data_IF_614434678902
#
_entry.id   IF_614434678902
#
_cell.length_a   1.000
_cell.length_b   1.000
_cell.length_c   1.000
_cell.angle_alpha   90.00
_cell.angle_beta   90.00
_cell.angle_gamma   90.00
#
_symmetry.space_group_name_H-M   'P 1'
#
loop_
_entity.id
_entity.type
_entity.pdbx_description
1 polymer ?
#
# COMPACT_ATOMS: atom_id res chain seq x y z
N UNK A 1 -22.83 33.31 6.06
CA UNK A 1 -20.90 33.43 5.71
C UNK A 1 -20.49 33.09 4.39
N UNK A 2 -20.00 33.64 3.63
CA UNK A 2 -19.82 32.70 2.19
C UNK A 2 -18.40 32.77 2.56
N UNK A 3 -17.57 31.40 1.90
CA UNK A 3 -16.64 31.35 1.98
C UNK A 3 -15.76 31.29 0.63
N UNK A 4 -14.94 32.34 0.85
CA UNK A 4 -13.78 32.76 -0.26
C UNK A 4 -12.40 31.67 -0.40
N UNK A 5 -13.18 30.90 -1.52
CA UNK A 5 -11.73 30.01 -1.79
C UNK A 5 -10.97 30.87 -2.19
N UNK A 6 -9.84 30.65 -1.69
CA UNK A 6 -8.03 31.32 -2.58
C UNK A 6 -7.90 30.59 -3.78
N UNK A 7 -7.76 31.77 -4.59
CA UNK A 7 -7.55 30.98 -5.95
C UNK A 7 -6.40 31.27 -5.97
N UNK A 8 -5.50 29.88 -6.18
CA UNK A 8 -4.31 29.69 -6.73
C UNK A 8 -4.09 30.33 -7.81
N UNK A 9 -2.29 30.54 -8.01
CA UNK A 9 -1.98 31.29 -9.62
C UNK A 9 -2.85 30.74 -10.62
N UNK A 10 -3.00 31.79 -11.67
CA UNK A 10 -3.53 31.02 -12.77
C UNK A 10 -2.11 30.33 -13.76
N UNK A 11 -2.64 29.09 -14.15
CA UNK A 11 -1.80 28.68 -15.17
C UNK A 11 -1.69 29.57 -16.67
N UNK A 12 -0.09 29.56 -16.83
CA UNK A 12 -0.11 30.32 -18.04
C UNK A 12 -0.98 30.08 -19.73
N UNK A 13 -1.54 31.30 -20.00
CA UNK A 13 -2.27 30.65 -21.08
C UNK A 13 -2.03 29.77 -22.26
N UNK A 14 -0.69 29.26 -22.46
CA UNK A 14 0.07 28.19 -22.70
C UNK A 14 0.01 26.64 -21.99
N UNK A 15 0.28 27.04 -20.73
CA UNK A 15 -0.37 25.63 -20.04
C UNK A 15 -1.70 25.61 -20.31
N UNK A 16 -2.51 26.33 -20.17
CA UNK A 16 -3.84 25.85 -20.68
C UNK A 16 -3.90 25.21 -22.16
N UNK A 17 -3.48 25.55 -22.92
CA UNK A 17 -3.25 25.52 -24.13
C UNK A 17 -3.00 23.29 -24.10
N UNK A 18 -1.61 23.44 -23.28
CA UNK A 18 -0.76 22.12 -23.55
C UNK A 18 -2.10 21.36 -22.74
N UNK A 19 -2.57 21.77 -21.83
CA UNK A 19 -3.46 21.14 -20.99
C UNK A 19 -4.67 20.47 -21.64
N UNK A 20 -5.34 21.56 -22.39
CA UNK A 20 -6.53 21.22 -24.01
C UNK A 20 -6.01 20.12 -24.42
N UNK A 21 -5.11 19.93 -25.25
CA UNK A 21 -4.33 19.10 -25.83
C UNK A 21 -4.46 17.64 -25.41
N UNK A 22 -3.74 17.62 -24.20
CA UNK A 22 -2.96 16.27 -23.58
C UNK A 22 -4.81 15.53 -23.00
N UNK A 23 -5.90 16.43 -22.78
CA UNK A 23 -7.09 16.33 -21.90
C UNK A 23 -7.88 15.65 -23.50
N UNK A 24 -7.74 16.01 -24.50
CA UNK A 24 -8.79 16.17 -25.32
C UNK A 24 -9.75 14.80 -25.34
N UNK A 25 -8.96 13.34 -25.56
CA UNK A 25 -9.44 12.39 -25.55
C UNK A 25 -9.71 11.39 -24.65
N UNK A 26 -9.71 12.05 -23.07
CA UNK A 26 -10.19 12.00 -22.09
C UNK A 26 -11.93 11.78 -21.33
N UNK A 27 -12.31 10.75 -21.21
CA UNK A 27 -13.81 10.77 -21.27
C UNK A 27 -13.84 10.87 -19.56
N UNK A 28 -14.46 12.04 -19.07
CA UNK A 28 -14.75 12.24 -17.50
C UNK A 28 -15.19 11.20 -17.30
N UNK A 29 -15.13 11.12 -15.70
CA UNK A 29 -15.80 10.32 -14.96
C UNK A 29 -16.94 10.84 -14.28
N UNK A 30 -18.32 10.19 -14.40
CA UNK A 30 -19.54 11.03 -14.09
C UNK A 30 -19.18 11.47 -12.39
N UNK A 31 -18.89 12.84 -12.29
CA UNK A 31 -19.13 13.22 -10.55
C UNK A 31 -20.16 12.68 -10.25
N UNK A 32 -20.06 11.76 -9.17
CA UNK A 32 -21.14 11.40 -8.18
C UNK A 32 -20.51 12.55 -7.13
N UNK A 33 -21.62 13.32 -6.97
CA UNK A 33 -21.46 13.96 -5.60
C UNK A 33 -21.71 13.19 -4.41
N UNK A 34 -20.96 12.32 -4.03
CA UNK A 34 -21.01 11.55 -2.77
C UNK A 34 -20.79 12.82 -2.17
N UNK A 35 -21.44 13.46 -1.58
CA UNK A 35 -21.46 13.85 0.20
C UNK A 35 -20.63 13.16 0.66
N UNK A 36 -19.77 13.27 1.30
CA UNK A 36 -18.90 12.53 2.12
C UNK A 36 -19.59 13.41 3.30
N UNK A 37 -20.48 13.28 3.91
CA UNK A 37 -21.01 12.65 5.46
C UNK A 37 -19.77 12.27 5.92
N UNK A 38 -18.58 13.10 6.88
CA UNK A 38 -18.51 12.69 7.52
C UNK A 38 -19.04 12.64 8.92
N UNK A 39 -19.67 11.14 9.66
CA UNK A 39 -20.04 11.12 10.76
C UNK A 39 -19.39 12.06 11.76
N UNK A 40 -19.82 13.51 11.93
CA UNK A 40 -19.07 13.87 13.13
C UNK A 40 -19.98 12.55 14.53
N UNK A 41 -18.75 12.44 15.24
CA UNK A 41 -19.52 11.44 16.80
C UNK A 41 -19.86 12.19 17.83
N UNK A 42 -21.32 11.91 17.88
CA UNK A 42 -21.89 12.55 18.63
C UNK A 42 -21.67 12.47 20.32
N UNK A 43 -21.06 13.34 21.00
CA UNK A 43 -20.75 12.86 22.56
C UNK A 43 -21.63 12.57 23.53
N UNK A 44 -22.81 11.29 23.92
CA UNK A 44 -23.67 10.84 24.76
C UNK A 44 -23.28 9.76 24.65
N UNK A 45 -22.67 9.10 25.89
CA UNK A 45 -22.54 7.84 26.47
C UNK A 45 -23.68 7.35 27.06
N UNK A 46 -24.78 6.07 27.22
CA UNK A 46 -25.56 6.31 28.02
C UNK A 46 -24.71 4.79 28.95
N UNK A 47 -24.83 5.31 30.15
CA UNK A 47 -24.45 3.82 31.22
C UNK A 47 -24.73 2.70 30.49
N UNK A 48 -23.16 1.79 30.93
CA UNK A 48 -23.23 0.47 31.00
C UNK A 48 -24.43 -0.64 31.43
N UNK A 49 -25.09 -1.82 30.68
CA UNK A 49 -25.92 -2.57 31.79
C UNK A 49 -24.97 -3.36 32.10
N UNK A 50 -25.35 -4.23 33.26
CA UNK A 50 -24.56 -5.44 33.93
C UNK A 50 -24.27 -6.27 33.19
N UNK A 51 -23.25 -6.82 33.42
CA UNK A 51 -22.66 -8.35 32.84
C UNK A 51 -23.57 -9.08 33.66
N UNK A 52 -23.60 -10.47 32.83
CA UNK A 52 -24.10 -11.49 33.57
C UNK A 52 -22.69 -12.31 34.24
N UNK A 53 -22.90 -12.99 34.98
CA UNK A 53 -21.68 -13.62 35.40
C UNK A 53 -20.49 -14.28 35.18
N UNK A 54 -19.70 -14.57 35.21
CA UNK A 54 -18.81 -15.80 34.63
C UNK A 54 -19.10 -16.93 34.69
N UNK A 55 -18.94 -17.97 33.98
CA UNK A 55 -19.24 -19.35 34.11
C UNK A 55 -17.25 -19.61 34.01
N UNK A 56 -17.34 -20.25 35.00
CA UNK A 56 -15.77 -21.17 35.08
C UNK A 56 -15.82 -21.89 33.98
N UNK A 57 -15.08 -21.95 33.33
CA UNK A 57 -14.52 -22.78 32.26
C UNK A 57 -13.09 -23.55 32.82
N UNK A 58 -13.50 -25.03 33.51
CA UNK A 58 -12.20 -25.66 33.93
C UNK A 58 -11.06 -25.61 32.89
N UNK A 59 -10.21 -24.63 32.73
CA UNK A 59 -8.88 -24.47 31.64
C UNK A 59 -8.22 -25.87 31.60
N UNK A 60 -8.26 -26.84 30.89
CA UNK A 60 -7.15 -27.58 30.65
C UNK A 60 -6.42 -27.22 30.40
N UNK A 61 -4.84 -27.79 30.51
CA UNK A 61 -3.72 -27.37 30.08
C UNK A 61 -3.62 -27.28 28.25
N UNK A 62 -3.60 -26.18 27.13
CA UNK A 62 -3.57 -26.06 26.10
C UNK A 62 -1.83 -26.99 26.10
N UNK A 63 -2.00 -27.70 25.43
CA UNK A 63 -0.63 -28.38 25.10
C UNK A 63 0.22 -27.50 24.11
N UNK A 64 1.24 -27.72 24.60
CA UNK A 64 1.97 -26.35 24.09
C UNK A 64 3.02 -26.53 22.78
N UNK A 65 2.59 -25.38 21.86
CA UNK A 65 2.72 -25.81 20.55
C UNK A 65 3.95 -25.89 20.32
N UNK A 66 4.20 -27.32 19.50
CA UNK A 66 5.17 -27.79 19.36
C UNK A 66 6.13 -26.96 18.00
N UNK A 67 7.44 -26.61 18.16
CA UNK A 67 8.01 -25.68 17.59
C UNK A 67 7.99 -26.09 16.02
N UNK A 68 7.59 -25.38 15.64
CA UNK A 68 7.29 -25.00 14.04
C UNK A 68 8.52 -25.55 13.45
N UNK A 69 9.08 -26.49 12.25
CA UNK A 69 10.34 -26.65 11.95
C UNK A 69 9.86 -25.43 10.92
N UNK A 70 10.56 -24.53 10.59
CA UNK A 70 11.04 -23.50 9.49
C UNK A 70 10.15 -24.65 8.30
N UNK A 71 9.42 -23.88 7.36
CA UNK A 71 9.00 -24.81 6.07
C UNK A 71 10.09 -24.58 5.24
N UNK A 72 10.54 -25.46 4.65
CA UNK A 72 11.42 -25.65 3.84
C UNK A 72 11.35 -24.22 2.84
N UNK A 73 11.68 -23.30 2.04
CA UNK A 73 11.90 -21.90 2.42
C UNK A 73 10.95 -22.49 0.51
N UNK A 74 10.03 -21.92 0.74
CA UNK A 74 9.31 -22.01 -0.25
C UNK A 74 9.39 -20.92 -1.23
N UNK A 75 9.26 -21.25 -2.76
CA UNK A 75 9.53 -20.72 -4.17
C UNK A 75 8.64 -19.50 -3.44
N UNK A 76 9.40 -18.06 -3.53
CA UNK A 76 8.94 -17.01 -3.89
C UNK A 76 8.72 -16.52 -5.49
N UNK A 77 7.16 -16.37 -5.49
CA UNK A 77 6.72 -16.20 -7.49
C UNK A 77 6.37 -15.00 -7.42
N UNK A 78 6.55 -14.46 -8.16
CA UNK A 78 5.33 -13.13 -8.23
C UNK A 78 4.21 -13.40 -8.56
N UNK A 79 3.16 -12.80 -7.02
CA UNK A 79 1.66 -13.04 -6.79
C UNK A 79 2.13 -14.53 -6.09
N UNK A 80 2.44 -14.96 -5.83
CA UNK A 80 2.64 -16.59 -4.71
C UNK A 80 3.32 -15.71 -3.49
N UNK A 81 2.76 -15.56 -2.27
CA UNK A 81 2.36 -15.57 -1.29
C UNK A 81 2.81 -16.20 -0.13
N UNK A 82 3.30 -17.26 -0.14
CA UNK A 82 3.81 -18.90 0.64
C UNK A 82 4.08 -18.26 2.21
N UNK A 83 2.98 -18.76 2.83
CA UNK A 83 3.44 -18.31 4.66
C UNK A 83 2.90 -17.38 5.09
N UNK A 84 0.99 -16.34 3.84
CA UNK A 84 0.76 -15.31 4.10
C UNK A 84 -0.64 -15.66 4.45
N UNK A 85 -1.44 -15.29 5.17
CA UNK A 85 -2.76 -15.57 5.44
C UNK A 85 -3.53 -15.24 3.93
N UNK A 86 -4.78 -15.50 3.86
CA UNK A 86 -5.88 -15.40 2.61
C UNK A 86 -5.81 -13.72 2.85
N UNK A 87 -6.46 -13.46 3.77
CA UNK A 87 -6.75 -12.31 4.16
C UNK A 87 -5.69 -10.94 3.73
N UNK A 88 -4.54 -10.98 4.30
CA UNK A 88 -3.30 -10.53 4.28
C UNK A 88 -3.08 -10.51 2.68
N UNK A 89 -3.27 -11.68 2.27
CA UNK A 89 -2.43 -11.62 0.98
C UNK A 89 -3.58 -10.93 -0.28
N UNK A 90 -4.98 -10.83 0.38
CA UNK A 90 -5.41 -10.00 -0.93
C UNK A 90 -5.96 -8.82 -0.70
N UNK A 91 -5.51 -8.20 0.90
CA UNK A 91 -5.47 -7.14 0.95
C UNK A 91 -4.12 -6.48 0.53
N UNK A 92 -3.12 -7.14 0.06
CA UNK A 92 -1.92 -6.86 -0.82
C UNK A 92 -2.11 -6.37 -2.04
N UNK A 93 -2.75 -7.35 -2.40
CA UNK A 93 -3.15 -7.36 -4.06
C UNK A 93 -4.21 -6.54 -4.11
N UNK A 94 -4.74 -5.75 -3.72
CA UNK A 94 -5.98 -5.05 -3.75
C UNK A 94 -4.95 -3.75 -3.31
N UNK A 95 -3.80 -3.62 -2.93
CA UNK A 95 -3.33 -1.81 -2.39
C UNK A 95 -3.81 -1.70 -1.48
N UNK A 96 -4.60 -2.62 -0.75
CA UNK A 96 -5.29 -2.41 1.12
C UNK A 96 -4.02 -2.31 1.86
N UNK A 97 -2.71 -2.54 2.14
CA UNK A 97 -2.22 -2.65 2.83
C UNK A 97 -1.27 -1.04 2.95
N UNK A 98 -0.66 -0.22 3.83
CA UNK A 98 -0.04 0.65 3.95
C UNK A 98 1.64 0.48 3.49
N UNK A 99 1.72 1.28 2.85
CA UNK A 99 3.40 1.19 2.61
C UNK A 99 4.04 1.85 3.37
N UNK A 100 5.33 0.97 4.07
CA UNK A 100 5.61 1.72 5.31
C UNK A 100 6.97 1.66 4.90
N UNK A 101 7.18 1.53 3.73
CA UNK A 101 8.90 1.78 3.48
C UNK A 101 9.32 2.05 1.35
N UNK A 102 9.93 2.63 1.15
CA UNK A 102 9.83 2.71 -0.24
C UNK A 102 11.18 3.28 -1.19
N UNK A 103 11.35 2.08 -1.85
CA UNK A 103 12.55 2.42 -2.50
C UNK A 103 12.64 2.26 -4.02
N UNK A 104 13.26 3.54 -4.47
CA UNK A 104 13.25 4.01 -5.75
C UNK A 104 14.62 3.49 -6.66
N UNK A 105 14.68 2.28 -7.49
CA UNK A 105 15.98 2.05 -8.29
C UNK A 105 15.69 2.45 -9.60
N UNK A 106 14.83 3.19 -10.03
CA UNK A 106 14.38 3.84 -11.18
C UNK A 106 16.20 4.62 -11.81
N UNK A 107 16.46 4.11 -13.32
CA UNK A 107 18.09 4.76 -13.50
C UNK A 107 19.10 4.11 -13.14
N UNK A 108 18.65 3.13 -12.42
CA UNK A 108 19.97 2.33 -11.79
C UNK A 108 20.53 1.52 -12.88
N UNK A 109 21.81 0.96 -12.71
CA UNK A 109 22.19 -0.26 -13.44
C UNK A 109 21.74 -1.37 -12.41
N UNK A 110 21.94 -2.62 -12.82
CA UNK A 110 21.52 -4.17 -12.00
C UNK A 110 22.35 -3.89 -11.12
N UNK A 111 23.42 -4.26 -11.46
CA UNK A 111 24.10 -4.01 -9.93
C UNK A 111 24.05 -3.42 -8.54
N UNK A 112 23.95 -1.94 -9.46
CA UNK A 112 23.63 -0.92 -7.88
C UNK A 112 22.27 -1.39 -7.34
N UNK A 113 21.10 -1.62 -8.31
CA UNK A 113 19.87 -1.68 -8.04
C UNK A 113 19.91 -3.22 -6.84
N UNK A 114 20.36 -4.22 -7.42
CA UNK A 114 20.73 -5.17 -6.54
C UNK A 114 21.07 -4.71 -4.86
N UNK A 115 22.41 -4.18 -4.68
CA UNK A 115 22.85 -3.92 -3.37
C UNK A 115 21.96 -3.05 -2.75
N UNK A 116 21.50 -1.60 -3.56
CA UNK A 116 20.24 -0.79 -2.57
C UNK A 116 18.99 -2.02 -2.02
N UNK A 117 18.66 -2.92 -3.09
CA UNK A 117 17.32 -3.57 -2.69
C UNK A 117 17.92 -4.76 -1.41
N UNK A 118 18.96 -5.33 -1.46
CA UNK A 118 19.20 -5.65 -0.28
C UNK A 118 19.34 -5.41 0.72
N UNK A 119 20.00 -3.89 1.18
CA UNK A 119 20.63 -3.33 2.22
C UNK A 119 19.14 -2.62 2.29
N UNK A 120 17.94 -1.99 1.50
CA UNK A 120 16.60 -1.73 2.09
C UNK A 120 15.88 -3.01 2.64
N UNK A 121 15.67 -4.37 1.86
CA UNK A 121 15.14 -5.43 2.78
C UNK A 121 15.79 -6.15 3.92
N UNK A 122 16.79 -6.12 3.88
CA UNK A 122 17.16 -6.24 5.55
C UNK A 122 17.01 -5.32 6.51
N UNK A 123 17.09 -4.23 6.46
CA UNK A 123 16.29 -2.71 7.33
C UNK A 123 15.21 -2.83 7.46
N UNK A 124 14.35 -3.14 6.72
CA UNK A 124 12.66 -3.20 6.56
C UNK A 124 12.21 -4.18 7.31
N UNK A 125 12.70 -5.31 6.90
CA UNK A 125 12.76 -6.80 8.01
C UNK A 125 13.43 -6.23 9.40
N UNK A 126 14.08 -5.94 9.75
CA UNK A 126 14.50 -5.35 10.62
C UNK A 126 13.79 -4.40 11.86
N UNK A 127 13.41 -3.54 11.12
CA UNK A 127 12.39 -2.44 11.25
C UNK A 127 10.78 -3.36 11.61
N UNK A 128 10.58 -4.67 11.33
CA UNK A 128 9.07 -4.87 11.30
C UNK A 128 8.66 -4.80 10.19
N UNK A 129 8.85 -3.82 8.96
CA UNK A 129 7.70 -3.73 8.16
C UNK A 129 7.25 -4.71 7.67
N UNK A 130 5.72 -4.61 7.04
CA UNK A 130 4.88 -5.53 6.67
C UNK A 130 4.88 -5.27 4.87
N UNK A 131 4.40 -4.09 4.44
CA UNK A 131 4.45 -3.63 3.48
C UNK A 131 5.59 -2.79 2.75
N UNK A 132 6.10 -2.96 1.81
CA UNK A 132 7.40 -1.93 1.12
C UNK A 132 6.83 -2.18 -0.54
N UNK A 133 7.22 -0.70 -0.90
CA UNK A 133 7.03 -0.57 -2.34
C UNK A 133 8.45 -0.06 -3.11
N UNK A 134 8.95 -1.22 -3.86
CA UNK A 134 10.22 -1.06 -4.62
C UNK A 134 10.33 -0.47 -6.21
N UNK A 135 10.54 0.46 -6.77
CA UNK A 135 10.16 0.89 -8.37
C UNK A 135 11.62 0.66 -8.19
N UNK A 136 11.08 -0.20 -9.52
CA UNK A 136 11.78 -0.61 -10.74
C UNK A 136 12.03 0.60 -12.43
N UNK A 137 10.68 1.22 -12.24
CA UNK A 137 10.71 1.85 -13.70
C UNK A 137 9.66 1.01 -14.82
N UNK A 138 9.61 2.00 -15.70
CA UNK A 138 8.54 0.95 -16.67
C UNK A 138 9.33 0.00 -17.38
N UNK A 139 10.33 -0.51 -17.59
CA UNK A 139 11.48 -1.04 -17.96
C UNK A 139 11.61 -0.88 -19.94
N UNK A 140 11.04 0.57 -20.23
CA UNK A 140 11.61 1.04 -21.38
C UNK A 140 11.88 2.57 -21.09
N UNK A 141 12.93 2.46 -21.49
CA UNK A 141 13.18 4.47 -21.30
C UNK A 141 12.92 5.21 -22.92
N UNK A 142 13.16 6.22 -23.11
CA UNK A 142 12.93 7.09 -23.64
C UNK A 142 13.65 6.85 -25.45
N UNK A 143 15.17 6.64 -24.97
CA UNK A 143 15.98 6.44 -25.68
C UNK A 143 16.40 4.86 -26.31
N UNK A 144 15.01 4.39 -25.88
CA UNK A 144 14.89 2.88 -26.73
C UNK A 144 16.02 1.88 -26.24
N UNK A 145 16.51 2.23 -24.91
CA UNK A 145 16.74 0.79 -23.92
C UNK A 145 15.86 -0.21 -22.92
N UNK A 146 15.91 -0.62 -22.94
CA UNK A 146 15.22 -1.69 -22.39
C UNK A 146 15.57 -2.22 -20.84
N UNK A 147 14.71 -1.53 -20.13
CA UNK A 147 15.20 -1.85 -18.18
C UNK A 147 15.07 -3.55 -17.76
N UNK A 148 16.20 -4.25 -17.58
CA UNK A 148 16.05 -5.10 -16.71
C UNK A 148 16.19 -5.42 -15.51
N UNK A 149 15.68 -4.07 -14.58
CA UNK A 149 15.21 -4.70 -13.05
C UNK A 149 14.30 -5.59 -12.87
N UNK A 150 13.06 -5.57 -13.48
CA UNK A 150 12.33 -6.30 -13.28
C UNK A 150 12.35 -7.85 -13.39
N UNK A 151 12.94 -8.42 -14.40
CA UNK A 151 13.12 -9.14 -14.81
C UNK A 151 13.79 -9.76 -13.85
N UNK A 152 14.96 -10.13 -13.13
CA UNK A 152 15.75 -10.39 -12.12
C UNK A 152 15.17 -11.05 -11.09
#
# INVERSE_FOLDING_TARGET
MADKRVKGPRAAPEDDALWALVTRDVKPLPVREARIDHPVPDPAAPPPKAKPAPRSYRTTPLPEPAPKTPAAARELRHGAAPGLDRRTQTNMRRGKMAVEGRLDLHGMTQTVAHNELIGFITRAYGQGKRCVLVITGKGTRDTGEIGVLRQA
#
